data_IF_490569688715
#
_entry.id   IF_490569688715
#
_cell.length_a   1.000
_cell.length_b   1.000
_cell.length_c   1.000
_cell.angle_alpha   90.00
_cell.angle_beta   90.00
_cell.angle_gamma   90.00
#
_symmetry.space_group_name_H-M   'P 1'
#
loop_
_entity.id
_entity.type
_entity.pdbx_description
1 polymer ?
#
# COMPACT_ATOMS: atom_id res chain seq x y z
N UNK A 1 -0.50 6.48 -10.94
CA UNK A 1 0.34 4.79 -11.01
C UNK A 1 1.10 4.12 -9.70
N UNK A 2 0.91 3.06 -9.56
CA UNK A 2 1.26 2.79 -8.35
C UNK A 2 2.54 1.90 -8.28
N UNK A 3 3.73 1.87 -7.49
CA UNK A 3 5.03 1.26 -7.64
C UNK A 3 4.30 -0.16 -7.21
N UNK A 4 5.19 -1.28 -7.47
CA UNK A 4 5.44 -2.91 -7.17
C UNK A 4 6.09 -3.28 -7.25
N UNK A 5 6.48 -4.31 -6.15
CA UNK A 5 8.06 -5.24 -5.58
C UNK A 5 7.19 -6.62 -5.53
N UNK A 6 8.12 -7.57 -6.50
CA UNK A 6 8.10 -8.78 -6.18
C UNK A 6 7.54 -9.47 -4.85
N UNK A 7 7.03 -10.10 -4.66
CA UNK A 7 7.08 -10.50 -2.99
C UNK A 7 7.52 -9.77 -1.92
N UNK A 8 6.91 -8.20 -2.03
CA UNK A 8 7.17 -7.84 -0.89
C UNK A 8 6.31 -7.83 -0.20
N UNK A 9 6.77 -8.57 1.57
CA UNK A 9 5.60 -8.95 2.26
C UNK A 9 6.59 -9.12 3.62
N UNK A 10 6.56 -7.96 4.43
CA UNK A 10 6.46 -8.04 5.73
C UNK A 10 5.38 -8.05 7.17
N UNK A 11 5.88 -7.41 8.22
CA UNK A 11 5.31 -7.79 9.04
C UNK A 11 5.25 -6.42 10.09
N UNK A 12 4.06 -5.88 10.45
CA UNK A 12 3.78 -4.95 11.51
C UNK A 12 4.82 -5.14 13.07
N UNK A 13 5.69 -4.19 13.30
CA UNK A 13 6.46 -4.31 14.35
C UNK A 13 5.29 -3.91 15.77
N UNK A 14 4.49 -2.97 15.32
CA UNK A 14 3.35 -2.98 16.69
C UNK A 14 2.32 -2.34 15.56
N UNK A 15 1.08 -2.73 16.68
CA UNK A 15 -0.58 -2.72 16.14
C UNK A 15 -0.60 -1.32 16.02
N UNK A 16 -1.74 -0.76 15.06
CA UNK A 16 -1.71 0.22 14.46
C UNK A 16 -3.56 0.12 15.02
N UNK A 17 -4.00 1.63 15.23
CA UNK A 17 -5.72 1.79 14.89
C UNK A 17 -6.22 2.13 13.83
N UNK A 18 -7.24 2.44 13.56
CA UNK A 18 -8.21 2.69 12.34
C UNK A 18 -7.41 4.36 12.22
N UNK A 19 -7.29 5.71 12.93
CA UNK A 19 -7.02 6.37 13.09
C UNK A 19 -5.53 6.64 12.31
N UNK A 20 -4.39 5.65 12.96
CA UNK A 20 -3.41 5.46 12.89
C UNK A 20 -2.54 6.01 11.24
N UNK A 21 -2.01 7.11 11.20
CA UNK A 21 -1.35 7.98 9.77
C UNK A 21 -0.19 7.18 8.98
N UNK A 22 0.07 6.94 10.20
CA UNK A 22 1.68 5.93 10.55
C UNK A 22 1.57 4.33 10.71
N UNK A 23 2.37 3.27 9.92
CA UNK A 23 3.12 2.12 10.60
C UNK A 23 4.70 1.61 10.15
N UNK A 24 4.87 0.89 10.88
CA UNK A 24 6.14 0.31 10.69
C UNK A 24 6.75 -0.96 10.54
N UNK A 25 7.21 -1.74 9.99
CA UNK A 25 7.27 -3.22 9.39
C UNK A 25 8.70 -3.25 9.68
N UNK A 26 8.85 -4.54 10.28
CA UNK A 26 10.12 -5.13 9.96
C UNK A 26 10.90 -4.86 9.32
N UNK A 27 10.67 -4.69 8.00
CA UNK A 27 11.50 -4.80 6.94
C UNK A 27 10.82 -3.51 5.81
N UNK A 28 11.32 -2.54 5.60
CA UNK A 28 10.96 -1.62 4.53
C UNK A 28 11.63 -1.45 3.42
N UNK A 29 13.17 -2.07 3.12
CA UNK A 29 13.68 -1.81 1.95
C UNK A 29 13.32 -3.03 0.82
N UNK A 30 12.37 -4.00 1.38
CA UNK A 30 12.18 -4.86 0.13
C UNK A 30 10.67 -4.44 -0.30
N UNK A 31 10.16 -3.22 0.02
CA UNK A 31 9.07 -2.05 -1.04
C UNK A 31 9.60 -1.55 -1.51
N UNK A 32 8.96 -1.16 -2.42
CA UNK A 32 8.99 -0.01 -3.69
C UNK A 32 9.25 1.24 -3.03
N UNK A 33 9.70 1.93 -3.82
CA UNK A 33 9.20 3.61 -3.61
C UNK A 33 7.82 4.53 -3.56
N UNK A 34 7.22 5.33 -3.11
CA UNK A 34 5.71 5.84 -2.94
C UNK A 34 5.85 6.39 -4.33
N UNK A 35 4.63 6.37 -4.82
CA UNK A 35 3.42 6.02 -3.99
C UNK A 35 3.38 4.14 -4.41
N UNK A 36 2.79 3.55 -3.32
CA UNK A 36 2.50 2.32 -3.76
C UNK A 36 1.58 2.15 -2.12
N UNK A 37 0.47 0.57 -2.69
CA UNK A 37 -0.14 0.21 -2.41
C UNK A 37 -0.09 -0.61 -1.11
N UNK A 38 -0.40 -1.34 -0.05
CA UNK A 38 -0.32 -2.47 0.92
C UNK A 38 -1.35 -3.06 1.34
N UNK A 39 -1.62 -4.02 1.43
CA UNK A 39 -2.88 -4.92 2.11
C UNK A 39 -2.39 -5.41 3.34
N UNK A 40 -3.22 -4.88 3.92
CA UNK A 40 -3.20 -5.51 5.86
C UNK A 40 -4.56 -5.88 6.04
N UNK A 41 -4.64 -7.95 6.25
CA UNK A 41 -5.83 -8.02 6.49
C UNK A 41 -6.72 -7.63 5.08
N UNK A 42 -8.17 -7.28 5.52
CA UNK A 42 -9.09 -6.94 4.22
C UNK A 42 -8.62 -5.47 4.03
N UNK A 43 -7.79 -4.63 4.52
CA UNK A 43 -7.48 -3.16 4.33
C UNK A 43 -6.58 -3.06 3.47
N UNK A 44 -6.83 -2.37 2.32
CA UNK A 44 -6.38 -1.72 1.39
C UNK A 44 -5.60 0.01 1.83
N UNK A 45 -3.92 0.15 1.77
CA UNK A 45 -3.69 0.79 2.39
C UNK A 45 -2.51 2.05 1.07
N UNK A 46 -2.77 2.61 0.68
CA UNK A 46 -2.17 3.47 0.08
C UNK A 46 -0.92 4.44 0.78
N UNK A 47 0.55 4.02 0.51
CA UNK A 47 1.35 4.52 1.13
C UNK A 47 2.27 6.08 0.33
N UNK A 48 2.23 6.81 1.24
CA UNK A 48 2.47 8.13 0.89
C UNK A 48 4.42 8.38 0.82
N UNK A 49 4.80 8.15 1.64
CA UNK A 49 6.11 8.24 2.41
C UNK A 49 6.58 7.10 2.83
N UNK A 50 7.74 6.47 2.59
CA UNK A 50 8.65 5.67 2.91
C UNK A 50 10.01 6.29 3.60
N UNK A 51 10.09 5.84 4.68
CA UNK A 51 11.20 6.41 5.48
C UNK A 51 12.12 5.46 6.40
N UNK A 52 13.08 4.65 5.62
CA UNK A 52 13.29 2.99 5.68
C UNK A 52 11.72 1.45 6.30
N UNK A 53 11.82 1.79 7.78
CA UNK A 53 11.08 0.72 8.31
C UNK A 53 9.78 1.37 8.01
N UNK A 54 9.62 3.09 8.41
CA UNK A 54 8.61 3.31 8.99
C UNK A 54 7.42 3.87 7.53
N UNK A 55 6.28 3.95 7.24
CA UNK A 55 5.70 4.41 6.33
C UNK A 55 4.51 5.38 6.97
N UNK A 56 4.61 6.28 6.29
CA UNK A 56 3.34 7.74 6.58
C UNK A 56 2.76 7.94 5.36
N UNK A 57 2.09 9.38 5.92
CA UNK A 57 1.24 10.24 4.45
C UNK A 57 -0.06 8.81 4.16
N UNK A 58 -0.03 7.56 5.09
CA UNK A 58 -0.91 6.80 4.91
C UNK A 58 -2.61 6.97 4.34
N UNK A 59 -2.90 6.65 3.12
CA UNK A 59 -4.48 6.77 2.94
C UNK A 59 -5.10 5.59 3.37
N UNK A 60 -5.98 5.34 4.48
CA UNK A 60 -6.48 4.20 4.69
C UNK A 60 -7.61 4.08 4.12
N UNK A 61 -8.34 2.73 4.21
CA UNK A 61 -9.90 2.17 3.30
C UNK A 61 -9.52 2.76 1.89
N UNK A 62 -8.50 1.93 1.05
CA UNK A 62 -8.83 2.52 -0.04
C UNK A 62 -9.65 1.42 -0.83
N UNK A 63 -10.07 1.41 -2.00
CA UNK A 63 -10.98 0.39 -3.01
C UNK A 63 -11.96 0.15 -2.73
N UNK A 64 -12.72 1.17 -1.52
CA UNK A 64 -13.87 0.42 -0.99
C UNK A 64 -13.94 -0.48 0.40
N UNK A 65 -12.64 -0.54 0.99
CA UNK A 65 -12.37 -1.28 2.30
C UNK A 65 -12.66 -0.49 3.37
N UNK A 66 -12.70 -0.93 4.33
CA UNK A 66 -12.32 0.09 5.98
C UNK A 66 -11.09 0.50 6.30
N UNK A 67 -11.09 1.69 7.17
CA UNK A 67 -9.67 2.00 7.84
C UNK A 67 -10.05 1.02 9.22
N UNK A 68 -9.22 0.03 9.82
CA UNK A 68 -9.27 -0.74 10.14
C UNK A 68 -8.09 -1.02 11.44
N UNK A 69 -8.48 -1.31 12.80
CA UNK A 69 -7.21 -1.72 13.42
C UNK A 69 -6.73 -3.07 13.26
N UNK A 70 -4.93 -3.20 13.20
CA UNK A 70 -4.09 -4.11 12.62
C UNK A 70 -3.28 -4.14 13.75
N UNK A 71 -3.19 -5.97 14.47
CA UNK A 71 -2.70 -6.13 15.72
C UNK A 71 -0.92 -6.07 15.11
N UNK A 72 0.04 -6.34 15.74
CA UNK A 72 1.45 -6.37 15.76
C UNK A 72 1.89 -7.96 14.76
N UNK A 73 2.49 -8.13 14.39
CA UNK A 73 2.67 -9.23 13.69
C UNK A 73 1.79 -9.03 12.29
N UNK A 74 0.80 -8.55 12.31
CA UNK A 74 -0.08 -8.44 10.56
C UNK A 74 0.88 -8.78 9.67
N UNK A 75 0.51 -9.70 8.68
CA UNK A 75 1.20 -9.36 7.19
C UNK A 75 0.93 -8.00 6.80
N UNK A 76 1.88 -6.74 6.30
CA UNK A 76 1.97 -5.82 5.08
C UNK A 76 2.40 -6.57 3.94
N UNK A 77 1.55 -6.80 2.84
CA UNK A 77 1.83 -7.07 1.59
C UNK A 77 1.76 -6.03 0.61
N UNK A 78 2.75 -5.75 -0.34
CA UNK A 78 2.41 -4.95 -1.29
C UNK A 78 2.17 -5.79 -2.67
N UNK A 79 0.57 -5.46 -2.66
CA UNK A 79 -0.08 -6.48 -3.79
C UNK A 79 -0.12 -5.52 -5.04
N UNK A 80 -0.75 -6.71 -6.11
CA UNK A 80 -1.43 -5.50 -7.23
C UNK A 80 -2.88 -5.73 -7.41
N UNK A 81 -3.28 -5.05 -7.31
CA UNK A 81 -4.99 -4.84 -6.67
C UNK A 81 -5.24 -4.22 -7.83
N UNK A 82 -7.37 -4.48 -7.66
CA UNK A 82 -8.04 -4.10 -8.68
C UNK A 82 -8.17 -2.21 -9.14
N UNK A 83 -7.42 -1.46 -8.34
CA UNK A 83 -7.16 -0.41 -8.33
C UNK A 83 -6.05 0.01 -9.28
N UNK A 84 -4.85 -0.98 -9.19
CA UNK A 84 -3.93 -0.56 -9.50
C UNK A 84 -4.18 -1.15 -10.91
N UNK A 85 -4.94 -2.51 -10.79
CA UNK A 85 -5.42 -2.80 -12.52
C UNK A 85 -5.89 -1.29 -13.52
N UNK A 86 -6.88 -0.88 -12.82
CA UNK A 86 -7.55 0.16 -13.15
C UNK A 86 -6.92 1.45 -13.95
N UNK A 87 -5.74 1.72 -12.98
CA UNK A 87 -5.15 3.02 -13.37
C UNK A 87 -4.07 2.35 -14.45
N UNK A 88 -3.29 1.20 -14.81
CA UNK A 88 -2.90 0.91 -15.57
C UNK A 88 -3.48 0.72 -17.28
N UNK A 89 -4.86 0.13 -16.94
CA UNK A 89 -5.98 0.24 -18.13
C UNK A 89 -6.27 1.64 -18.51
N UNK A 90 -6.65 2.62 -17.85
CA UNK A 90 -6.73 4.13 -18.20
C UNK A 90 -5.48 4.40 -18.10
N UNK A 91 -4.42 4.33 -18.44
CA UNK A 91 -3.29 5.27 -18.49
C UNK A 91 -2.86 4.61 -20.41
N UNK A 92 -2.96 3.57 -20.09
CA UNK A 92 -3.43 2.61 -21.84
C UNK A 92 -4.05 3.23 -22.86
N UNK A 93 -5.22 3.27 -22.50
CA UNK A 93 -6.57 3.98 -22.88
C UNK A 93 -5.85 6.07 -23.24
N UNK A 94 -5.74 6.33 -22.42
CA UNK A 94 -5.05 7.85 -22.73
C UNK A 94 -3.54 7.78 -23.63
N UNK A 95 -2.76 6.84 -23.66
CA UNK A 95 -1.84 6.73 -24.43
C UNK A 95 -2.12 6.58 -26.36
N UNK A 96 -2.89 5.88 -26.11
CA UNK A 96 -3.96 5.39 -27.19
C UNK A 96 -4.65 6.50 -28.14
N UNK A 97 -5.53 7.26 -27.23
CA UNK A 97 -6.19 8.34 -27.77
C UNK A 97 -4.51 9.85 -28.45
N UNK A 98 -3.85 9.73 -27.90
CA UNK A 98 -2.80 10.63 -27.48
C UNK A 98 -2.25 10.43 -29.03
N UNK A 99 -2.25 9.41 -29.75
CA UNK A 99 -0.91 8.89 -30.53
C UNK A 99 -2.34 8.65 -32.25
#
# INVERSE_FOLDING_TARGET
MYNLANNACSKLVSGISASDTQLTVEDGSIFPDPPFLVSIDDEIIKVGVKNGNTFSSLTRGMEGKAAAAHSTGARVSNRFTAGTYDELRGAIADAEEAG
#
